data_IF_816901149065
#
_entry.id   IF_816901149065
#
_cell.length_a   1.000
_cell.length_b   1.000
_cell.length_c   1.000
_cell.angle_alpha   90.00
_cell.angle_beta   90.00
_cell.angle_gamma   90.00
#
_symmetry.space_group_name_H-M   'P 1'
#
loop_
_entity.id
_entity.type
_entity.pdbx_description
1 polymer ?
#
# COMPACT_ATOMS: atom_id res chain seq x y z
N UNK A 1 -13.57 5.90 4.48
CA UNK A 1 -12.11 5.60 4.60
C UNK A 1 -11.47 4.67 3.77
N UNK A 2 -10.12 5.78 3.35
CA UNK A 2 -9.80 5.31 2.28
C UNK A 2 -9.00 4.00 2.25
N UNK A 3 -8.62 3.37 1.14
CA UNK A 3 -7.52 1.99 1.36
C UNK A 3 -6.18 2.26 1.64
N UNK A 4 -6.09 3.39 1.37
CA UNK A 4 -4.53 4.24 1.67
C UNK A 4 -4.56 4.10 3.08
N UNK A 5 -5.42 4.92 3.50
CA UNK A 5 -5.21 4.89 5.01
C UNK A 5 -5.76 3.59 5.88
N UNK A 6 -6.73 2.80 5.54
CA UNK A 6 -6.38 1.18 6.21
C UNK A 6 -4.98 0.48 6.18
N UNK A 7 -4.50 0.69 4.78
CA UNK A 7 -2.69 -0.17 4.77
C UNK A 7 -1.92 0.67 5.57
N UNK A 8 -1.96 1.92 5.84
CA UNK A 8 -1.18 2.79 6.78
C UNK A 8 -1.20 2.61 8.17
N UNK A 9 -2.67 2.51 8.21
CA UNK A 9 -3.30 2.78 10.00
C UNK A 9 -3.21 0.68 10.84
N UNK A 10 -3.16 -0.01 9.99
CA UNK A 10 -3.18 -1.75 10.04
C UNK A 10 -2.03 -2.30 10.13
N UNK A 11 -1.45 -2.14 8.89
CA UNK A 11 -0.23 -2.83 8.71
C UNK A 11 1.04 -2.29 8.42
N UNK A 12 0.65 -0.61 8.66
CA UNK A 12 2.13 0.19 8.49
C UNK A 12 2.64 0.60 7.51
N UNK A 13 2.16 0.65 6.56
CA UNK A 13 2.90 0.62 4.49
C UNK A 13 2.06 2.06 4.38
N UNK A 14 2.89 2.71 3.54
CA UNK A 14 2.85 3.54 3.37
C UNK A 14 2.34 3.77 1.71
N UNK A 15 1.56 3.90 1.19
CA UNK A 15 0.79 4.01 -0.35
C UNK A 15 0.42 5.52 -0.39
N UNK A 16 0.41 5.60 -2.10
CA UNK A 16 -0.09 7.50 -2.33
C UNK A 16 -1.37 7.12 -3.08
N UNK A 17 -2.54 7.17 -2.97
CA UNK A 17 -3.71 7.29 -3.65
C UNK A 17 -3.66 7.66 -5.40
N UNK A 18 -3.95 7.26 -5.88
CA UNK A 18 -4.08 7.43 -7.37
C UNK A 18 -4.61 8.78 -7.66
N UNK A 19 -5.71 9.33 -6.68
CA UNK A 19 -6.90 10.68 -6.47
C UNK A 19 -5.41 11.83 -6.83
N UNK A 20 -4.56 11.72 -6.47
CA UNK A 20 -3.44 12.64 -6.42
C UNK A 20 -3.05 13.03 -7.70
N UNK A 21 -3.31 11.54 -8.19
CA UNK A 21 -2.30 11.92 -9.78
C UNK A 21 -3.89 11.66 -11.23
N UNK A 22 -4.95 11.95 -10.83
CA UNK A 22 -6.06 12.08 -11.43
C UNK A 22 -6.16 10.36 -12.05
N UNK A 23 -6.13 9.51 -11.36
CA UNK A 23 -6.60 8.02 -11.35
C UNK A 23 -6.81 7.42 -10.20
N UNK A 24 -8.27 8.11 -10.51
CA UNK A 24 -8.91 7.59 -9.09
C UNK A 24 -9.29 5.78 -8.83
N UNK A 25 -9.14 5.12 -8.06
CA UNK A 25 -9.11 3.59 -7.60
C UNK A 25 -7.67 3.12 -7.75
N UNK A 26 -6.31 3.64 -8.45
CA UNK A 26 -5.44 3.24 -8.28
C UNK A 26 -4.65 3.43 -7.25
N UNK A 27 -3.56 3.12 -6.85
CA UNK A 27 -2.29 3.33 -5.88
C UNK A 27 -0.84 3.31 -6.63
N UNK A 28 0.12 3.94 -5.89
CA UNK A 28 1.31 4.44 -6.60
C UNK A 28 2.19 4.16 -5.08
N UNK A 29 3.00 2.77 -5.53
CA UNK A 29 4.23 2.37 -5.08
C UNK A 29 5.39 2.82 -5.37
N UNK A 30 6.02 3.37 -4.12
CA UNK A 30 7.63 3.38 -4.53
C UNK A 30 8.15 1.92 -4.15
N UNK A 31 9.12 1.40 -5.16
CA UNK A 31 10.24 0.65 -5.32
C UNK A 31 11.62 0.98 -5.60
N UNK A 32 11.85 2.23 -4.62
CA UNK A 32 13.08 3.11 -4.71
C UNK A 32 13.57 2.38 -3.36
N UNK A 33 13.41 1.21 -3.00
CA UNK A 33 14.04 0.37 -1.68
C UNK A 33 14.36 -0.53 -1.61
N UNK A 34 15.28 -1.47 -0.51
CA UNK A 34 15.96 -2.39 -0.78
C UNK A 34 14.40 -3.67 -1.11
N UNK A 35 15.06 -4.70 -1.47
CA UNK A 35 14.27 -6.22 -1.75
C UNK A 35 13.63 -6.36 -0.69
N UNK A 36 14.46 -6.70 0.32
CA UNK A 36 13.47 -6.95 2.07
C UNK A 36 12.34 -6.26 2.12
N UNK A 37 12.78 -4.78 2.27
CA UNK A 37 11.69 -4.03 2.49
C UNK A 37 10.60 -3.82 1.68
N UNK A 38 10.93 -3.88 0.45
CA UNK A 38 9.60 -4.22 -0.41
C UNK A 38 8.92 -5.70 -0.11
N UNK A 39 9.51 -6.50 -0.25
CA UNK A 39 9.05 -8.36 0.03
C UNK A 39 8.30 -8.06 1.09
N UNK A 40 8.57 -7.21 2.48
CA UNK A 40 8.17 -7.19 3.58
C UNK A 40 6.74 -6.37 3.50
N UNK A 41 6.83 -5.23 2.46
CA UNK A 41 5.69 -4.37 3.00
C UNK A 41 4.58 -5.15 1.53
N UNK A 42 4.62 -5.62 0.82
CA UNK A 42 3.81 -6.23 -0.07
C UNK A 42 3.31 -7.68 0.37
N UNK A 43 4.00 -7.99 1.11
CA UNK A 43 3.80 -9.62 2.12
C UNK A 43 2.63 -9.17 3.04
N UNK A 44 2.62 -7.95 4.09
CA UNK A 44 1.89 -7.23 4.98
C UNK A 44 0.57 -7.03 3.95
N UNK A 45 0.40 -6.46 3.08
CA UNK A 45 -0.95 -5.83 2.14
C UNK A 45 -1.25 -7.43 1.48
N UNK A 46 -0.73 -8.28 1.27
CA UNK A 46 -0.85 -9.25 0.63
C UNK A 46 -1.98 -9.98 1.56
N UNK A 47 -1.20 -10.07 2.97
CA UNK A 47 -2.21 -10.69 4.42
C UNK A 47 -3.25 -9.93 4.86
N UNK A 48 -2.66 -8.50 4.50
CA UNK A 48 -4.58 -7.82 5.06
C UNK A 48 -5.84 -7.99 3.79
N UNK A 49 -5.21 -8.05 2.44
CA UNK A 49 -6.20 -8.53 1.42
C UNK A 49 -7.32 -10.11 1.83
N UNK A 50 -6.01 -10.69 2.08
CA UNK A 50 -6.85 -11.86 2.64
C UNK A 50 -7.69 -12.05 3.67
N UNK A 51 -7.39 -11.58 4.59
CA UNK A 51 -8.27 -11.10 5.36
C UNK A 51 -9.92 -10.57 5.33
N UNK A 52 -10.17 -10.06 3.89
CA UNK A 52 -11.26 -9.01 4.15
C UNK A 52 -12.31 -10.01 2.99
#
# INVERSE_FOLDING_TARGET
MDLADIILSEVKVAIVPGEAFGTAGFARFSFALGDADLEEGIRRIADLVARS
#
